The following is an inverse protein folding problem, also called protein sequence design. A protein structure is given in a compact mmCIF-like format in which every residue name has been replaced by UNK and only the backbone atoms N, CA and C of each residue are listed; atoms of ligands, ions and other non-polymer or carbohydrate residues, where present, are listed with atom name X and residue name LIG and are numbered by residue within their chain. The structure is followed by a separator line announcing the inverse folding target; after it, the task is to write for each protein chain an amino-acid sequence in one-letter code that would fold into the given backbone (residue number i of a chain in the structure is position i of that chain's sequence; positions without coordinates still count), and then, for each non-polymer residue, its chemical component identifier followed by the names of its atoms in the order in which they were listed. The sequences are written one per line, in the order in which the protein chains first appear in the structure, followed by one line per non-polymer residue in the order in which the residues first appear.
data_IF_104563976084
#
_entry.id   IF_104563976084
#
_cell.length_a   1.000
_cell.length_b   1.000
_cell.length_c   1.000
_cell.angle_alpha   90.00
_cell.angle_beta   90.00
_cell.angle_gamma   90.00
#
_symmetry.space_group_name_H-M   'P 1'
#
loop_
_entity.id
_entity.type
_entity.pdbx_description
1 polymer ?
#
# COMPACT_ATOMS: atom_id res chain seq x y z
N UNK A 1 15.44 -1.43 20.47
CA UNK A 1 14.63 -2.04 21.17
C UNK A 1 13.66 -1.19 22.18
N UNK A 2 12.69 -1.67 22.68
CA UNK A 2 11.25 -1.47 23.11
C UNK A 2 11.35 -2.29 24.63
N UNK A 3 11.39 -1.13 25.88
CA UNK A 3 10.81 -2.16 26.86
C UNK A 3 9.58 -1.72 27.40
N UNK A 4 8.15 -2.35 27.16
CA UNK A 4 7.01 -1.21 27.49
C UNK A 4 6.34 -1.79 29.00
N UNK A 5 6.96 -2.88 29.36
CA UNK A 5 5.77 -3.26 30.26
C UNK A 5 6.82 -2.91 31.99
N UNK A 6 7.58 -1.93 31.13
CA UNK A 6 8.61 -1.23 32.69
C UNK A 6 7.67 0.43 32.91
N UNK A 7 8.00 0.79 34.30
CA UNK A 7 7.30 2.27 34.20
C UNK A 7 8.66 3.22 35.29
N UNK A 8 9.21 3.84 34.64
CA UNK A 8 8.81 4.34 33.26
C UNK A 8 9.49 3.75 31.84
N UNK A 9 8.60 3.34 30.52
CA UNK A 9 8.78 2.41 29.30
C UNK A 9 10.13 3.28 29.02
N UNK A 10 10.66 2.25 28.43
CA UNK A 10 12.06 2.62 27.81
C UNK A 10 12.46 2.42 26.16
N UNK A 11 12.96 2.91 25.70
CA UNK A 11 13.20 3.40 24.17
C UNK A 11 14.59 3.36 24.07
N UNK A 12 14.74 2.07 23.59
CA UNK A 12 16.66 1.87 23.48
C UNK A 12 16.76 2.30 21.86
N UNK A 13 17.67 3.75 21.72
CA UNK A 13 18.24 3.66 20.42
C UNK A 13 19.69 3.70 19.89
N UNK A 14 20.03 4.29 19.04
CA UNK A 14 21.74 3.89 18.77
C UNK A 14 22.40 5.31 19.92
N UNK A 15 21.59 6.44 19.85
CA UNK A 15 22.13 7.50 20.87
C UNK A 15 21.71 7.33 21.90
N UNK A 16 21.03 6.37 22.91
CA UNK A 16 21.21 6.25 24.23
C UNK A 16 19.30 5.39 24.67
N UNK A 17 19.24 5.19 25.74
CA UNK A 17 18.27 4.95 26.35
C UNK A 17 17.17 6.10 26.67
N UNK A 18 15.83 6.05 26.22
CA UNK A 18 14.93 7.21 26.22
C UNK A 18 13.83 6.75 27.40
N UNK A 19 13.93 7.11 28.74
CA UNK A 19 12.66 7.46 29.32
C UNK A 19 11.51 7.61 29.15
N UNK A 20 10.11 6.79 29.03
CA UNK A 20 8.68 7.66 29.14
C UNK A 20 7.81 7.04 29.27
N UNK A 21 6.86 7.96 30.06
CA UNK A 21 5.24 7.75 30.47
C UNK A 21 4.59 6.92 29.40
N UNK A 22 4.60 7.32 28.59
CA UNK A 22 3.90 6.77 27.14
C UNK A 22 4.93 6.93 25.94
N UNK A 23 4.36 6.07 24.76
CA UNK A 23 4.84 6.11 23.63
C UNK A 23 3.86 5.81 22.53
N UNK A 24 4.15 6.95 21.66
CA UNK A 24 3.14 6.90 20.45
C UNK A 24 4.11 6.30 19.12
N UNK A 25 3.16 5.10 18.50
CA UNK A 25 3.42 3.94 17.53
C UNK A 25 3.53 4.61 16.04
N UNK A 26 4.13 4.63 15.22
CA UNK A 26 3.51 5.92 14.53
C UNK A 26 4.99 5.59 12.75
N UNK A 27 5.22 4.50 12.47
CA UNK A 27 6.33 4.18 11.81
C UNK A 27 5.38 3.66 10.21
N UNK A 28 4.50 4.10 9.82
CA UNK A 28 3.66 3.83 9.36
C UNK A 28 3.79 2.49 7.95
N UNK A 29 3.76 2.36 6.92
CA UNK A 29 3.90 1.27 6.41
C UNK A 29 3.99 1.52 4.80
N UNK A 30 4.66 0.50 4.17
CA UNK A 30 5.35 1.22 2.64
C UNK A 30 4.43 -0.31 1.41
N UNK A 31 3.99 0.52 0.56
CA UNK A 31 3.53 -0.34 -0.89
C UNK A 31 4.73 -1.39 -0.81
N UNK A 32 4.36 -2.81 -1.08
CA UNK A 32 4.92 -3.82 -1.39
C UNK A 32 5.17 -3.43 -3.11
N UNK A 33 6.71 -3.59 -3.32
CA UNK A 33 7.15 -3.15 -5.03
C UNK A 33 7.11 -4.39 -5.82
N UNK A 34 7.42 -4.78 -6.78
CA UNK A 34 7.64 -5.50 -7.62
C UNK A 34 9.02 -6.36 -7.74
N UNK A 35 9.97 -5.34 -6.92
CA UNK A 35 11.00 -5.49 -7.13
C UNK A 35 12.00 -5.65 -8.43
N UNK A 36 11.58 -5.29 -9.49
CA UNK A 36 11.96 -5.61 -11.11
C UNK A 36 12.66 -4.10 -11.35
N UNK A 37 13.25 -4.64 -12.19
CA UNK A 37 14.18 -3.40 -13.40
C UNK A 37 13.41 -1.79 -13.26
N UNK A 38 14.17 -0.97 -12.85
CA UNK A 38 13.40 0.70 -13.23
C UNK A 38 12.45 0.40 -12.34
N UNK A 39 11.49 0.08 -11.12
CA UNK A 39 10.50 0.58 -10.59
C UNK A 39 10.85 1.66 -9.84
N UNK A 40 12.02 1.24 -9.21
CA UNK A 40 12.27 2.35 -8.09
C UNK A 40 12.35 3.69 -8.80
N UNK A 41 13.39 3.70 -9.95
CA UNK A 41 13.90 4.81 -10.87
C UNK A 41 13.43 5.32 -11.47
N UNK A 42 11.57 5.04 -11.63
CA UNK A 42 10.45 5.67 -12.52
C UNK A 42 9.35 5.61 -11.82
N UNK A 43 9.69 6.00 -10.32
CA UNK A 43 8.80 5.94 -9.63
C UNK A 43 8.74 7.53 -9.50
N UNK A 44 7.34 8.38 -9.07
CA UNK A 44 6.62 9.71 -9.62
C UNK A 44 7.03 9.82 -10.92
N UNK A 45 7.48 9.04 -11.90
CA UNK A 45 7.78 9.32 -13.64
C UNK A 45 7.12 8.45 -14.10
N UNK A 46 5.91 7.86 -13.21
CA UNK A 46 4.27 6.92 -14.29
C UNK A 46 4.74 5.56 -13.58
N UNK A 47 6.06 5.32 -12.74
CA UNK A 47 5.47 4.47 -11.99
C UNK A 47 4.74 4.97 -10.44
N UNK A 48 3.33 4.57 -9.75
CA UNK A 48 2.77 4.51 -8.69
C UNK A 48 2.27 4.23 -7.97
N UNK A 49 1.54 3.85 -6.56
CA UNK A 49 0.68 3.23 -5.49
C UNK A 49 -0.38 3.25 -5.31
N UNK A 50 -0.49 4.42 -5.59
CA UNK A 50 -1.95 5.05 -4.91
C UNK A 50 -2.91 5.42 -6.35
N UNK A 51 -3.49 5.01 -6.95
CA UNK A 51 -4.91 5.43 -7.74
C UNK A 51 -5.11 6.69 -7.31
N UNK A 52 -5.88 7.19 -6.46
CA UNK A 52 -6.73 8.01 -5.80
C UNK A 52 -5.58 8.87 -5.55
N UNK A 53 -4.54 8.54 -5.12
CA UNK A 53 -3.26 10.44 -5.45
C UNK A 53 -3.27 11.15 -6.71
N UNK A 54 -2.60 9.39 -7.46
CA UNK A 54 -1.78 10.02 -8.94
C UNK A 54 -2.43 9.69 -10.17
N UNK A 55 -3.77 9.54 -10.14
CA UNK A 55 -4.79 8.58 -11.62
C UNK A 55 -4.77 9.75 -12.43
N UNK A 56 -5.68 11.13 -11.52
CA UNK A 56 -5.36 12.32 -12.49
C UNK A 56 -4.75 12.81 -13.27
N UNK A 57 -2.96 12.78 -12.90
CA UNK A 57 -1.92 12.73 -14.10
C UNK A 57 -1.75 12.13 -15.47
N UNK A 58 -3.04 11.18 -15.29
CA UNK A 58 -3.11 10.26 -16.74
C UNK A 58 -4.18 10.21 -17.50
N UNK A 59 -4.59 11.13 -16.88
CA UNK A 59 -6.31 11.31 -18.12
C UNK A 59 -5.90 11.20 -19.09
N UNK A 60 -6.89 10.52 -20.16
CA UNK A 60 -6.52 10.25 -21.17
C UNK A 60 -5.29 9.25 -21.51
N UNK A 61 -5.07 8.84 -20.74
CA UNK A 61 -3.61 7.57 -21.11
C UNK A 61 -4.06 6.59 -20.92
N UNK A 62 -3.01 5.23 -21.63
CA UNK A 62 -2.59 4.48 -21.33
C UNK A 62 -2.19 3.81 -20.09
N UNK A 63 -3.03 3.26 -19.12
CA UNK A 63 -1.97 2.66 -17.91
C UNK A 63 -1.99 1.09 -17.42
N UNK A 64 -1.34 0.44 -16.77
CA UNK A 64 -1.49 -0.90 -16.39
C UNK A 64 -1.21 -0.57 -14.91
N UNK A 65 -2.38 -1.47 -14.39
CA UNK A 65 -2.57 -1.67 -13.05
C UNK A 65 -2.49 -3.35 -12.41
N UNK A 66 -1.01 -3.30 -11.74
CA UNK A 66 -0.42 -4.52 -11.31
C UNK A 66 -1.28 -4.97 -10.21
N UNK A 67 -1.84 -6.30 -10.05
CA UNK A 67 -2.49 -7.04 -9.13
C UNK A 67 -3.69 -7.76 -9.07
N UNK A 68 -4.32 -8.44 -7.86
CA UNK A 68 -5.50 -8.75 -8.61
C UNK A 68 -5.71 -9.45 -6.54
N UNK A 69 -6.25 -8.52 -5.86
CA UNK A 69 -6.64 -8.20 -4.67
C UNK A 69 -8.26 -6.94 -4.91
N UNK A 70 -8.27 -6.54 -4.04
CA UNK A 70 -9.75 -5.60 -4.23
C UNK A 70 -8.97 -4.42 -4.53
N UNK A 71 -8.10 -3.81 -3.58
CA UNK A 71 -7.32 -2.72 -4.00
C UNK A 71 -6.68 -2.33 -5.87
N UNK A 72 -6.16 -3.54 -6.38
CA UNK A 72 -6.19 -3.55 -7.85
C UNK A 72 -7.45 -3.36 -8.55
N UNK A 73 -8.58 -4.16 -8.24
CA UNK A 73 -9.73 -4.08 -9.07
C UNK A 73 -10.37 -2.46 -8.49
N UNK A 74 -10.61 -2.12 -7.39
CA UNK A 74 -10.53 -1.00 -7.42
C UNK A 74 -9.92 0.25 -8.14
N UNK A 75 -8.77 0.30 -7.87
CA UNK A 75 -7.83 1.03 -8.56
C UNK A 75 -7.90 0.67 -10.26
N UNK A 76 -8.06 0.03 -10.81
CA UNK A 76 -8.73 -0.33 -12.04
C UNK A 76 -9.67 0.06 -12.62
N UNK A 77 -10.66 0.06 -11.51
CA UNK A 77 -12.09 1.04 -11.86
C UNK A 77 -11.89 2.61 -11.64
N UNK A 78 -11.18 2.67 -10.75
CA UNK A 78 -11.05 3.71 -10.61
C UNK A 78 -10.53 5.19 -11.51
N UNK A 79 -9.41 4.06 -12.08
CA UNK A 79 -8.54 4.97 -13.67
C UNK A 79 -9.73 4.78 -14.46
N UNK A 80 -10.37 3.70 -14.57
CA UNK A 80 -11.38 4.10 -15.81
C UNK A 80 -12.26 4.88 -15.89
N UNK A 81 -12.17 5.53 -15.19
CA UNK A 81 -12.99 7.11 -15.41
C UNK A 81 -12.49 8.23 -16.06
N UNK A 82 -10.80 7.82 -16.06
CA UNK A 82 -9.93 8.97 -15.94
C UNK A 82 -9.04 8.53 -17.34
N UNK A 83 -8.68 7.32 -17.73
CA UNK A 83 -7.88 7.13 -18.40
C UNK A 83 -8.38 6.50 -19.92
N UNK A 84 -7.50 6.64 -20.92
CA UNK A 84 -8.39 5.96 -22.25
C UNK A 84 -8.13 4.89 -22.14
N UNK A 85 -7.62 3.83 -22.11
CA UNK A 85 -7.38 2.35 -21.57
C UNK A 85 -6.73 1.96 -20.58
N UNK A 86 -7.11 1.51 -19.32
CA UNK A 86 -6.54 0.08 -18.50
C UNK A 86 -6.20 -1.22 -18.24
N UNK A 87 -5.06 -1.75 -18.20
CA UNK A 87 -4.58 -2.78 -18.58
C UNK A 87 -4.75 -3.45 -17.36
N UNK A 88 -5.44 -4.44 -16.64
CA UNK A 88 -5.40 -5.02 -14.78
C UNK A 88 -4.82 -6.28 -15.12
N UNK A 89 -3.14 -6.56 -15.11
CA UNK A 89 -2.37 -7.60 -15.13
C UNK A 89 -2.40 -8.13 -13.75
N UNK A 90 -2.76 -9.76 -14.18
CA UNK A 90 -3.18 -10.52 -13.14
C UNK A 90 -2.13 -11.77 -13.24
N UNK A 91 -1.02 -12.12 -12.23
CA UNK A 91 -0.26 -13.56 -12.20
C UNK A 91 -0.50 -14.65 -11.97
N UNK A 92 -2.32 -14.76 -11.96
CA UNK A 92 -3.41 -16.32 -12.26
C UNK A 92 -4.24 -15.91 -13.04
N UNK A 93 -5.05 -16.79 -13.31
CA UNK A 93 -6.24 -16.85 -13.78
C UNK A 93 -7.51 -16.65 -13.37
N UNK A 94 -7.64 -16.35 -12.32
CA UNK A 94 -8.81 -15.71 -11.37
C UNK A 94 -8.00 -14.55 -10.51
N UNK A 95 -9.13 -13.59 -10.03
CA UNK A 95 -8.51 -12.55 -8.79
C UNK A 95 -9.57 -13.19 -7.52
N UNK A 96 -8.09 -12.60 -6.58
CA UNK A 96 -8.89 -12.91 -4.78
C UNK A 96 -9.84 -11.70 -4.45
N UNK A 97 -10.31 -10.33 -4.90
CA UNK A 97 -10.94 -9.77 -4.90
C UNK A 97 -12.51 -10.10 -4.76
N UNK A 98 -13.39 -9.44 -4.20
CA UNK A 98 -14.94 -9.68 -4.21
C UNK A 98 -15.54 -9.97 -5.32
N UNK A 99 -16.95 -10.67 -5.81
CA UNK A 99 -16.83 -11.33 -7.05
C UNK A 99 -17.69 -9.86 -7.67
N UNK A 100 -18.57 -9.20 -6.56
CA UNK A 100 -19.17 -7.88 -7.06
C UNK A 100 -18.22 -6.87 -8.05
N UNK A 101 -16.84 -6.69 -7.28
CA UNK A 101 -15.54 -5.73 -8.19
C UNK A 101 -15.18 -6.19 -8.93
N UNK A 102 -15.14 -7.77 -9.46
CA UNK A 102 -15.11 -8.60 -10.35
C UNK A 102 -15.94 -8.24 -11.70
N UNK A 103 -17.09 -8.58 -11.39
CA UNK A 103 -18.29 -8.33 -12.16
C UNK A 103 -18.31 -6.82 -13.12
N UNK A 104 -18.23 -5.65 -12.13
CA UNK A 104 -17.78 -4.18 -12.13
C UNK A 104 -16.79 -3.97 -13.11
N UNK A 105 -15.33 -4.30 -12.89
CA UNK A 105 -14.27 -4.32 -13.60
C UNK A 105 -14.74 -5.01 -15.35
N UNK A 106 -15.03 -6.03 -15.56
CA UNK A 106 -15.07 -7.00 -16.53
C UNK A 106 -16.49 -6.35 -17.15
N UNK A 107 -17.14 -5.23 -16.86
CA UNK A 107 -18.38 -4.70 -17.78
C UNK A 107 -17.83 -3.43 -18.07
N UNK A 108 -16.42 -2.96 -17.93
CA UNK A 108 -15.80 -1.43 -18.23
C UNK A 108 -15.23 -1.84 -19.60
N UNK A 109 -15.93 -1.36 -20.47
CA UNK A 109 -15.10 -1.25 -22.33
C UNK A 109 -13.60 -0.94 -22.32
N UNK A 110 -12.93 -0.11 -21.80
CA UNK A 110 -11.71 0.30 -21.99
C UNK A 110 -11.23 -0.23 -20.52
N UNK A 111 -11.14 -1.70 -19.93
CA UNK A 111 -10.43 -1.99 -19.22
C UNK A 111 -10.00 -3.72 -19.60
N UNK A 112 -9.28 -3.80 -19.90
CA UNK A 112 -8.24 -4.94 -19.94
C UNK A 112 -8.09 -5.76 -19.42
N UNK A 113 -8.37 -7.22 -18.66
CA UNK A 113 -7.91 -8.14 -18.04
C UNK A 113 -6.50 -8.70 -18.97
N UNK A 114 -5.52 -8.79 -17.98
CA UNK A 114 -4.46 -9.66 -18.90
C UNK A 114 -4.16 -10.98 -17.63
N UNK A 115 -4.69 -12.16 -18.02
CA UNK A 115 -4.45 -13.28 -16.93
C UNK A 115 -3.02 -13.83 -17.50
N UNK A 116 -2.87 -14.73 -16.02
CA UNK A 116 -1.12 -15.22 -16.18
C UNK A 116 -0.24 -14.77 -16.28
N UNK A 117 0.05 -13.41 -16.29
CA UNK A 117 1.12 -12.13 -16.36
C UNK A 117 1.48 -11.81 -15.27
N UNK A 118 3.22 -11.63 -15.75
CA UNK A 118 3.71 -10.60 -14.35
C UNK A 118 4.26 -9.87 -15.33
N UNK A 119 4.47 -8.45 -14.53
CA UNK A 119 5.56 -7.48 -15.19
C UNK A 119 6.89 -8.03 -15.12
N UNK A 120 7.76 -8.16 -16.13
CA UNK A 120 9.64 -8.38 -15.69
C UNK A 120 9.93 -7.70 -15.91
N UNK A 121 9.79 -6.12 -16.28
CA UNK A 121 10.65 -4.82 -16.36
C UNK A 121 9.32 -3.46 -16.93
N UNK A 122 10.42 -2.62 -16.42
CA UNK A 122 9.43 -1.15 -16.67
C UNK A 122 10.39 -0.52 -17.38
N UNK A 123 10.17 -0.05 -18.61
CA UNK A 123 11.17 0.13 -20.07
C UNK A 123 10.38 1.84 -19.76
N UNK A 124 11.68 2.65 -20.18
CA UNK A 124 11.60 3.98 -20.30
C UNK A 124 12.79 5.06 -19.51
N UNK A 125 14.12 6.04 -20.14
CA UNK A 125 14.82 6.62 -19.16
C UNK A 125 14.20 7.39 -18.00
N UNK A 126 13.25 8.64 -18.99
CA UNK A 126 12.87 9.69 -18.16
C UNK A 126 11.67 9.32 -17.48
N UNK A 127 10.65 8.63 -17.91
CA UNK A 127 9.08 8.29 -17.75
C UNK A 127 8.61 6.86 -18.37
N UNK A 128 7.66 6.49 -17.27
CA UNK A 128 7.27 5.32 -18.19
C UNK A 128 7.03 5.18 -19.95
N UNK A 129 7.66 4.41 -20.39
CA UNK A 129 7.07 4.42 -22.13
C UNK A 129 6.58 2.99 -22.16
N UNK A 130 6.85 1.25 -21.89
CA UNK A 130 6.42 0.67 -22.03
C UNK A 130 6.26 -0.69 -21.02
N UNK A 131 6.27 -1.44 -20.52
CA UNK A 131 6.35 -2.84 -19.81
C UNK A 131 6.55 -3.70 -20.29
N UNK A 132 7.39 -5.13 -20.02
CA UNK A 132 7.69 -5.80 -20.81
C UNK A 132 7.02 -7.52 -19.73
N UNK A 133 6.06 -7.87 -19.94
CA UNK A 133 5.48 -9.13 -19.46
C UNK A 133 6.24 -10.36 -20.24
N UNK A 134 5.30 -10.78 -19.01
CA UNK A 134 6.10 -12.74 -19.16
C UNK A 134 4.52 -13.54 -18.92
N UNK A 135 3.98 -13.83 -19.76
CA UNK A 135 3.05 -15.00 -19.57
C UNK A 135 3.14 -16.51 -18.76
N UNK A 136 2.90 -16.31 -17.86
CA UNK A 136 3.59 -17.67 -16.88
C UNK A 136 3.30 -19.16 -17.09
N UNK A 137 2.00 -19.38 -18.16
CA UNK A 137 1.51 -20.37 -18.68
C UNK A 137 1.90 -20.98 -20.01
N UNK A 138 2.24 -19.56 -20.90
CA UNK A 138 3.04 -19.86 -22.19
C UNK A 138 4.10 -19.79 -21.94
N UNK A 139 5.04 -18.91 -21.08
CA UNK A 139 6.13 -18.75 -21.52
C UNK A 139 6.38 -17.48 -22.61
N UNK A 140 5.44 -16.87 -22.78
CA UNK A 140 5.47 -15.89 -24.30
C UNK A 140 5.72 -14.49 -23.29
N UNK A 141 6.89 -13.98 -23.97
CA UNK A 141 7.28 -12.92 -23.59
C UNK A 141 6.78 -11.59 -24.14
N UNK A 142 5.83 -10.60 -23.95
CA UNK A 142 5.59 -9.68 -24.56
C UNK A 142 5.68 -8.39 -24.33
N UNK A 143 5.53 -6.99 -25.11
CA UNK A 143 5.96 -5.74 -24.81
C UNK A 143 4.85 -4.95 -24.92
N UNK A 144 3.96 -4.25 -23.78
CA UNK A 144 2.93 -3.35 -23.77
C UNK A 144 3.23 -1.73 -23.51
N UNK A 145 2.91 -1.08 -24.75
CA UNK A 145 3.05 0.46 -24.44
C UNK A 145 1.95 1.05 -23.14
N UNK A 146 2.72 1.69 -22.56
CA UNK A 146 1.76 2.50 -21.65
C UNK A 146 2.37 3.65 -20.80
N UNK A 147 2.00 4.69 -20.58
CA UNK A 147 2.51 5.91 -19.97
C UNK A 147 2.05 5.58 -18.25
N UNK A 148 1.98 5.09 -17.74
CA UNK A 148 1.94 4.33 -16.30
C UNK A 148 1.50 2.88 -15.93
N UNK A 149 2.02 3.08 -14.77
CA UNK A 149 2.01 1.94 -13.90
C UNK A 149 1.53 1.98 -12.63
N UNK A 150 0.13 1.03 -12.06
CA UNK A 150 -0.12 1.50 -10.66
C UNK A 150 0.30 -0.15 -9.79
N UNK A 151 1.11 0.09 -9.13
CA UNK A 151 1.24 -1.55 -8.43
C UNK A 151 0.97 -1.57 -7.20
N UNK A 152 -0.49 -2.50 -7.16
CA UNK A 152 -1.16 -3.06 -6.44
C UNK A 152 -1.86 -4.65 -6.01
N UNK A 153 0.11 -4.32 -5.75
CA UNK A 153 0.19 -6.03 -4.86
C UNK A 153 -0.07 -6.08 -3.27
N UNK A 154 -0.25 -5.24 -2.81
CA UNK A 154 0.01 -5.22 -1.13
C UNK A 154 0.13 -3.79 -0.24
N UNK A 155 0.33 -4.01 0.69
CA UNK A 155 1.57 -2.65 1.34
C UNK A 155 1.28 -3.73 2.70
N UNK A 156 2.55 -3.15 3.50
CA UNK A 156 3.41 -3.85 4.75
C UNK A 156 3.87 -3.09 5.83
N UNK A 157 3.26 -2.72 6.85
CA UNK A 157 3.11 -2.12 8.09
C UNK A 157 4.73 -2.08 8.39
N UNK A 158 5.44 -0.96 8.94
CA UNK A 158 6.38 -0.68 9.86
C UNK A 158 6.34 -1.37 11.17
N UNK A 159 6.29 -2.38 11.07
CA UNK A 159 5.76 -3.13 12.62
C UNK A 159 6.80 -4.33 13.46
N UNK A 160 8.04 -4.62 12.81
CA UNK A 160 8.97 -5.59 12.64
C UNK A 160 9.34 -5.63 14.61
N UNK A 161 9.68 -4.06 14.97
CA UNK A 161 10.26 -3.83 16.15
C UNK A 161 9.27 -3.53 17.46
N UNK A 162 7.77 -3.83 16.84
CA UNK A 162 6.70 -4.07 17.73
C UNK A 162 6.14 -5.57 17.75
N UNK A 163 6.73 -6.03 17.08
CA UNK A 163 6.26 -8.15 17.38
C UNK A 163 6.86 -8.45 18.80
N UNK A 164 4.87 -9.17 19.04
CA UNK A 164 5.36 -9.62 19.94
C UNK A 164 4.90 -8.54 21.51
N UNK A 165 5.33 -7.31 21.17
CA UNK A 165 5.25 -6.49 22.38
C UNK A 165 3.30 -5.96 22.42
N UNK A 166 2.68 -5.83 21.01
CA UNK A 166 1.53 -5.60 21.32
C UNK A 166 0.70 -6.42 20.96
N UNK A 167 -0.68 -6.52 20.51
CA UNK A 167 -1.72 -7.21 19.87
C UNK A 167 -1.56 -6.28 18.37
N UNK A 168 -1.60 -7.49 17.88
CA UNK A 168 -1.65 -7.10 16.21
C UNK A 168 -2.58 -8.51 14.73
N UNK A 169 -3.10 -7.33 14.20
CA UNK A 169 -4.12 -7.97 12.99
C UNK A 169 -3.54 -7.97 11.49
N UNK A 170 -2.99 -9.11 11.03
CA UNK A 170 -2.86 -9.21 9.68
C UNK A 170 -1.23 -8.09 9.86
N UNK A 171 -0.19 -8.10 10.92
CA UNK A 171 1.14 -7.02 10.98
C UNK A 171 1.05 -6.16 10.83
N UNK A 172 -0.40 -5.26 11.28
CA UNK A 172 -0.91 -3.88 11.52
C UNK A 172 -1.05 -3.85 13.38
N UNK A 173 -0.70 -3.23 13.98
CA UNK A 173 -0.89 -2.96 15.24
C UNK A 173 -2.51 -2.39 15.51
N UNK A 174 -3.15 -3.62 16.73
CA UNK A 174 -4.48 -3.56 16.85
C UNK A 174 -4.70 -2.25 17.66
N UNK A 175 -5.38 -1.52 17.06
CA UNK A 175 -5.85 -0.26 18.08
C UNK A 175 -7.17 0.49 17.26
N UNK A 176 -7.72 1.09 18.46
CA UNK A 176 -9.31 1.75 18.29
C UNK A 176 -8.88 2.94 18.12
N UNK A 177 -9.88 4.24 17.14
CA UNK A 177 -10.05 5.02 16.56
C UNK A 177 -9.46 6.30 17.31
N UNK A 178 -9.00 6.16 18.84
CA UNK A 178 -8.56 7.00 20.07
C UNK A 178 -6.98 6.07 20.04
N UNK A 179 -6.37 5.81 19.29
CA UNK A 179 -5.29 4.71 19.48
C UNK A 179 -4.71 4.09 20.55
N UNK A 180 -5.69 3.52 21.36
CA UNK A 180 -4.94 2.75 22.46
C UNK A 180 -5.32 1.33 21.94
N UNK A 181 -4.15 0.79 22.18
CA UNK A 181 -3.21 -0.48 22.18
C UNK A 181 -3.65 -1.44 23.32
N UNK A 182 -3.54 -2.68 23.06
CA UNK A 182 -3.17 -3.64 23.51
C UNK A 182 -2.59 -3.41 25.61
N UNK A 183 -1.49 -2.61 25.02
CA UNK A 183 -0.85 -2.12 26.38
C UNK A 183 -0.88 -0.76 26.82
N UNK A 184 -1.18 -0.49 28.29
CA UNK A 184 -1.35 0.68 28.68
C UNK A 184 -0.50 1.67 28.73
N UNK A 185 -0.57 3.24 28.17
CA UNK A 185 0.50 3.86 27.79
C UNK A 185 0.89 3.92 26.63
N UNK A 186 0.76 2.50 25.95
CA UNK A 186 1.15 2.60 24.23
C UNK A 186 -0.20 3.37 23.44
N UNK A 187 0.17 3.97 22.48
CA UNK A 187 -0.75 4.11 21.70
C UNK A 187 -0.20 4.13 19.89
N UNK A 188 -0.92 4.14 19.19
CA UNK A 188 -0.46 3.73 17.46
C UNK A 188 -1.55 5.11 16.67
N UNK A 189 -0.47 5.22 16.05
CA UNK A 189 -1.37 6.34 14.56
C UNK A 189 -0.37 6.27 13.36
N UNK A 190 -1.50 6.80 12.47
CA UNK A 190 -1.33 6.32 11.41
C UNK A 190 -1.36 4.83 10.41
N UNK A 191 -0.74 4.30 9.44
CA UNK A 191 -0.98 3.32 8.74
C UNK A 191 -0.85 2.14 9.11
N UNK A 192 0.25 2.58 10.12
CA UNK A 192 0.75 1.27 11.23
C UNK A 192 -0.28 0.08 11.90
N UNK A 193 -1.45 1.02 11.95
CA UNK A 193 -2.67 0.67 12.78
C UNK A 193 -3.76 0.15 12.09
N UNK A 194 -4.45 -0.77 12.48
CA UNK A 194 -5.51 -1.39 11.86
C UNK A 194 -6.59 -0.32 11.64
N UNK A 195 -6.54 0.14 10.24
CA UNK A 195 -7.57 0.80 9.72
C UNK A 195 -8.13 0.49 8.15
N UNK A 196 -9.74 1.26 7.99
CA UNK A 196 -9.85 0.65 6.79
C UNK A 196 -9.26 1.72 5.41
N UNK A 197 -8.82 2.92 6.16
CA UNK A 197 -8.42 4.03 5.06
C UNK A 197 -6.88 4.33 5.59
N UNK A 198 -6.07 4.22 4.20
CA UNK A 198 -4.64 5.00 5.14
C UNK A 198 -4.70 6.02 3.66
N UNK A 199 -4.31 6.95 4.01
CA UNK A 199 -4.25 8.46 3.95
C UNK A 199 -3.37 9.45 4.76
N UNK A 200 -2.84 10.73 4.38
CA UNK A 200 -2.47 11.81 4.91
C UNK A 200 -3.39 12.27 5.93
N UNK A 201 -4.34 12.56 5.13
CA UNK A 201 -5.39 13.07 6.23
C UNK A 201 -5.63 11.93 7.46
N UNK A 202 -6.18 10.82 7.22
CA UNK A 202 -6.27 10.06 8.18
C UNK A 202 -5.62 9.65 9.33
N UNK A 203 -3.97 10.00 8.71
CA UNK A 203 -2.67 9.63 9.42
C UNK A 203 -2.79 10.87 10.36
N UNK A 204 -3.28 12.00 10.18
CA UNK A 204 -3.15 13.17 11.01
C UNK A 204 -4.13 13.47 11.54
N UNK A 205 -5.78 12.82 11.72
CA UNK A 205 -6.58 12.24 12.24
C UNK A 205 -6.07 11.47 13.46
N UNK A 206 -5.52 10.18 13.06
CA UNK A 206 -4.95 9.65 14.10
C UNK A 206 -4.17 9.76 15.01
N UNK A 207 -2.93 11.02 14.61
CA UNK A 207 -2.26 11.25 15.81
C UNK A 207 -2.40 12.32 16.34
N UNK A 208 -3.71 13.57 16.10
CA UNK A 208 -4.48 14.17 17.14
C UNK A 208 -5.19 13.34 17.81
N UNK A 209 -5.72 12.07 17.74
CA UNK A 209 -6.80 11.34 18.42
C UNK A 209 -5.55 10.38 19.51
N UNK A 210 -4.58 10.44 19.27
CA UNK A 210 -3.99 9.85 20.03
C UNK A 210 -2.93 10.98 21.10
N UNK A 211 -2.46 11.91 20.64
CA UNK A 211 -2.44 12.91 21.47
C UNK A 211 -2.91 12.94 22.46
N UNK A 212 -4.68 13.41 22.40
CA UNK A 212 -5.56 13.64 23.31
C UNK A 212 -5.51 12.65 24.37
N UNK A 213 -5.50 11.08 23.82
CA UNK A 213 -5.81 9.76 24.70
C UNK A 213 -4.34 9.48 25.76
N UNK A 214 -3.74 10.57 25.10
CA UNK A 214 -1.97 10.67 25.62
C UNK A 214 -2.08 11.32 26.87
N UNK A 215 -2.92 12.82 26.71
CA UNK A 215 -3.21 13.48 27.71
C UNK A 215 -3.93 13.08 28.82
N UNK A 216 -4.58 12.26 28.59
CA UNK A 216 -5.52 11.69 29.46
C UNK A 216 -5.37 10.21 30.05
N UNK A 217 -4.25 10.03 30.11
CA UNK A 217 -3.38 8.73 30.56
C UNK A 217 -2.30 9.11 31.26
N UNK A 218 -1.64 10.53 31.10
CA UNK A 218 -0.49 11.35 32.02
C UNK A 218 -1.27 11.83 33.41
#
# INVERSE_FOLDING_TARGET
ELKLEENPKQVITTGGVILAKSVVMASGAHPRELGIENESQLRGRGVAYCATCDGMFFRGKEVAVVGGGNTAIQDAEFLSDYCSKVYLIHRRDEFRGAKSLQEKVKSLPNIEVIWDTVVEKINGTDKVESISLLNKKTNEQSELEVQGVFIAVGITPVTDVFSGLVEMDHGYIKASEDGRTSVDGIFAAGDVRTKPLRQIVTAVSDGANAITSVERYL
#
